data_IF_867484331964
#
_entry.id   IF_867484331964
#
_cell.length_a   1.000
_cell.length_b   1.000
_cell.length_c   1.000
_cell.angle_alpha   90.00
_cell.angle_beta   90.00
_cell.angle_gamma   90.00
#
_symmetry.space_group_name_H-M   'P 1'
#
loop_
_entity.id
_entity.type
_entity.pdbx_description
1 polymer ?
#
# COMPACT_ATOMS: atom_id res chain seq x y z
N UNK A 1 -27.31 3.71 6.88
CA UNK A 1 -25.85 2.79 7.71
C UNK A 1 -25.74 1.72 6.71
N UNK A 2 -24.53 1.47 6.05
CA UNK A 2 -24.44 0.41 5.44
C UNK A 2 -25.02 -0.97 6.16
N UNK A 3 -25.77 -1.68 5.92
CA UNK A 3 -26.20 -3.05 6.40
C UNK A 3 -24.67 -4.06 6.77
N UNK A 4 -24.78 -4.75 7.32
CA UNK A 4 -23.11 -5.85 7.92
C UNK A 4 -23.00 -6.56 6.42
N UNK A 5 -23.58 -6.90 5.65
CA UNK A 5 -23.23 -7.44 4.63
C UNK A 5 -22.51 -7.02 3.52
N UNK A 6 -23.05 -5.30 3.31
CA UNK A 6 -22.53 -4.66 2.24
C UNK A 6 -20.84 -3.94 2.75
N UNK A 7 -21.13 -3.87 4.39
CA UNK A 7 -19.14 -3.21 4.83
C UNK A 7 -18.31 -4.58 4.41
N UNK A 8 -19.09 -5.71 4.28
CA UNK A 8 -17.93 -7.45 4.17
C UNK A 8 -17.70 -7.22 2.95
N UNK A 9 -18.87 -6.92 1.99
CA UNK A 9 -18.02 -6.81 0.65
C UNK A 9 -17.48 -5.81 0.29
N UNK A 10 -17.42 -4.62 0.44
CA UNK A 10 -16.40 -3.56 0.62
C UNK A 10 -14.83 -3.89 0.94
N UNK A 11 -15.26 -4.58 2.38
CA UNK A 11 -13.72 -5.17 3.08
C UNK A 11 -12.83 -5.84 2.60
N UNK A 12 -13.80 -6.83 1.74
CA UNK A 12 -13.38 -7.62 0.82
C UNK A 12 -12.79 -7.45 -0.56
N UNK A 13 -12.93 -6.07 -0.86
CA UNK A 13 -12.65 -5.51 -1.72
C UNK A 13 -10.96 -4.68 -1.49
N UNK A 14 -10.79 -4.52 -0.82
CA UNK A 14 -9.46 -3.43 0.10
C UNK A 14 -8.33 -3.91 0.93
N UNK A 15 -7.68 -4.15 0.54
CA UNK A 15 -5.99 -4.43 0.99
C UNK A 15 -5.95 -3.26 1.67
N UNK A 16 -5.09 -3.44 3.00
CA UNK A 16 -4.68 -2.13 3.75
C UNK A 16 -3.36 -2.78 4.08
N UNK A 17 -2.38 -1.38 4.10
CA UNK A 17 -1.14 -2.00 4.74
C UNK A 17 -0.85 -0.96 5.60
N UNK A 18 -0.59 -0.99 7.03
CA UNK A 18 -0.78 0.06 7.91
C UNK A 18 0.76 0.26 8.43
N UNK A 19 1.09 1.82 8.56
CA UNK A 19 2.66 1.43 9.19
C UNK A 19 3.60 1.04 9.86
N UNK A 20 2.43 0.05 11.15
CA UNK A 20 2.80 -0.69 11.68
C UNK A 20 2.10 -1.82 10.97
N UNK A 21 3.31 -2.54 10.62
CA UNK A 21 3.09 -3.70 9.93
C UNK A 21 2.30 -4.84 10.22
N UNK A 22 1.57 -4.53 11.48
CA UNK A 22 0.67 -5.91 12.03
C UNK A 22 1.15 -7.35 11.63
N UNK A 23 2.12 -7.68 11.78
CA UNK A 23 3.08 -9.05 11.75
C UNK A 23 3.77 -8.96 12.93
N UNK A 24 3.06 -10.70 13.11
CA UNK A 24 3.67 -11.42 13.95
C UNK A 24 5.25 -11.81 14.19
N UNK A 25 6.45 -11.28 14.71
CA UNK A 25 8.23 -11.45 14.61
C UNK A 25 8.19 -12.36 14.79
N UNK A 26 7.56 -13.09 15.27
CA UNK A 26 8.25 -14.73 15.93
C UNK A 26 7.72 -15.55 14.75
N UNK A 27 6.96 -15.39 13.87
CA UNK A 27 6.31 -16.35 12.83
C UNK A 27 7.25 -16.09 11.68
N UNK A 28 7.31 -17.21 11.06
CA UNK A 28 7.68 -16.82 9.36
C UNK A 28 6.76 -16.35 8.70
N UNK A 29 7.07 -15.62 7.65
CA UNK A 29 6.32 -15.12 6.72
C UNK A 29 5.05 -15.82 6.23
N UNK A 30 5.50 -17.10 5.91
CA UNK A 30 3.93 -18.33 5.85
C UNK A 30 3.30 -18.70 6.68
N UNK A 31 3.68 -18.43 8.25
CA UNK A 31 2.67 -18.93 8.95
C UNK A 31 1.72 -17.68 9.46
N UNK A 32 2.68 -16.08 9.25
CA UNK A 32 1.81 -15.23 9.30
C UNK A 32 0.63 -15.02 8.28
N UNK A 33 1.50 -15.45 7.17
CA UNK A 33 0.04 -14.87 6.07
C UNK A 33 -0.85 -16.29 6.57
N UNK A 34 -0.56 -17.81 6.98
CA UNK A 34 -1.91 -18.46 6.98
C UNK A 34 -2.74 -17.86 7.90
N UNK A 35 -2.37 -17.47 8.96
CA UNK A 35 -2.91 -17.38 10.28
C UNK A 35 -3.93 -16.04 9.53
N UNK A 36 -3.63 -14.93 9.17
CA UNK A 36 -4.60 -14.20 7.77
C UNK A 36 -5.65 -14.89 7.16
N UNK A 37 -5.16 -15.71 6.52
CA UNK A 37 -5.51 -16.59 5.53
C UNK A 37 -7.50 -17.26 6.31
N UNK A 38 -7.01 -17.80 7.54
CA UNK A 38 -8.00 -18.08 8.12
C UNK A 38 -8.92 -17.32 8.47
N UNK A 39 -8.69 -15.82 8.89
CA UNK A 39 -9.23 -15.04 8.91
C UNK A 39 -10.29 -14.75 7.68
N UNK A 40 -9.48 -14.57 6.81
CA UNK A 40 -10.58 -14.07 5.41
C UNK A 40 -11.29 -15.70 5.10
N UNK A 41 -11.33 -16.80 5.63
CA UNK A 41 -11.83 -18.38 5.08
C UNK A 41 -11.18 -18.51 4.20
N UNK A 42 -9.60 -18.74 3.86
CA UNK A 42 -8.76 -18.90 2.38
C UNK A 42 -8.36 -20.13 2.75
N UNK A 43 -8.82 -21.40 2.47
CA UNK A 43 -7.58 -22.63 2.83
C UNK A 43 -6.66 -22.85 1.95
N UNK A 44 -5.89 -24.22 2.24
CA UNK A 44 -4.29 -23.56 1.65
C UNK A 44 -3.28 -22.77 2.05
N UNK A 45 -2.34 -23.56 1.67
CA UNK A 45 -1.07 -22.86 1.39
C UNK A 45 -0.92 -21.73 0.17
N UNK A 46 -1.19 -22.37 -1.11
CA UNK A 46 -1.11 -21.69 -2.50
C UNK A 46 -0.98 -20.06 -2.57
N UNK A 47 -2.37 -20.11 -2.22
CA UNK A 47 -2.45 -18.71 -2.09
C UNK A 47 -1.79 -17.00 -1.33
N UNK A 48 -1.57 -17.86 -0.02
CA UNK A 48 -0.47 -17.75 0.67
C UNK A 48 1.28 -17.58 0.10
N UNK A 49 2.01 -18.74 -0.44
CA UNK A 49 2.94 -18.81 -1.18
C UNK A 49 2.70 -17.59 -2.77
N UNK A 50 1.26 -17.51 -3.21
CA UNK A 50 1.58 -16.12 -4.66
C UNK A 50 1.57 -15.03 -3.81
N UNK A 51 1.06 -14.83 -3.01
CA UNK A 51 0.74 -13.40 -1.96
C UNK A 51 2.48 -12.98 -1.91
N UNK A 52 3.37 -13.82 -1.00
CA UNK A 52 5.03 -14.14 -0.63
C UNK A 52 5.84 -13.73 -2.54
N UNK A 53 5.48 -14.32 -3.25
CA UNK A 53 5.97 -14.44 -4.11
C UNK A 53 5.82 -13.49 -5.31
N UNK A 54 4.39 -12.67 -5.15
CA UNK A 54 4.24 -11.31 -5.84
C UNK A 54 4.67 -10.08 -5.26
N UNK A 55 5.44 -10.20 -4.07
CA UNK A 55 6.28 -9.18 -3.21
C UNK A 55 7.78 -9.26 -3.93
N UNK A 56 7.78 -10.45 -4.38
CA UNK A 56 9.38 -10.78 -4.78
C UNK A 56 10.09 -11.30 -3.67
N UNK A 57 9.31 -12.46 -2.76
CA UNK A 57 9.76 -12.76 -1.60
C UNK A 57 9.59 -14.46 -1.62
N UNK A 58 10.78 -14.94 -1.19
CA UNK A 58 10.77 -16.37 -0.92
C UNK A 58 9.89 -17.01 0.13
N UNK A 59 8.73 -17.98 -0.50
CA UNK A 59 7.72 -18.84 0.40
C UNK A 59 8.51 -19.57 1.36
N UNK A 60 9.55 -20.37 1.02
CA UNK A 60 10.34 -21.06 1.83
C UNK A 60 11.20 -20.59 2.39
N UNK A 61 11.19 -18.96 2.97
CA UNK A 61 12.13 -19.03 3.91
C UNK A 61 11.08 -18.92 5.47
N UNK A 62 11.98 -19.60 6.41
CA UNK A 62 11.22 -20.44 7.59
C UNK A 62 11.78 -19.43 8.79
N UNK A 63 12.58 -18.93 8.53
CA UNK A 63 12.96 -17.60 9.66
C UNK A 63 11.96 -16.47 9.90
N UNK A 64 12.04 -16.58 11.39
CA UNK A 64 11.41 -15.45 12.04
C UNK A 64 11.22 -13.78 10.95
N UNK A 65 9.56 -13.23 10.60
CA UNK A 65 9.75 -11.68 10.08
C UNK A 65 10.49 -10.60 11.23
N UNK A 66 10.92 -11.14 12.32
CA UNK A 66 11.50 -10.18 13.04
C UNK A 66 12.70 -10.23 12.69
N UNK A 67 13.74 -11.07 11.92
CA UNK A 67 14.95 -10.79 11.33
C UNK A 67 14.36 -10.69 10.39
N UNK A 68 13.66 -10.04 9.17
CA UNK A 68 13.78 -9.62 8.10
C UNK A 68 14.70 -8.17 8.08
N UNK A 69 14.85 -8.27 7.12
CA UNK A 69 15.39 -6.48 6.69
C UNK A 69 13.85 -5.76 6.80
N UNK A 70 14.10 -4.03 6.63
CA UNK A 70 13.23 -3.57 6.50
C UNK A 70 12.40 -3.70 5.25
N UNK A 71 12.95 -3.48 4.44
CA UNK A 71 12.35 -4.16 3.36
C UNK A 71 11.71 -5.45 2.91
N UNK A 72 12.17 -6.08 3.51
CA UNK A 72 11.64 -7.67 3.66
C UNK A 72 10.47 -7.22 4.30
N UNK A 73 10.48 -6.68 5.41
CA UNK A 73 9.58 -6.84 6.22
C UNK A 73 8.28 -6.06 5.93
N UNK A 74 8.23 -4.22 5.01
CA UNK A 74 7.14 -3.87 3.76
C UNK A 74 6.84 -4.93 2.83
N UNK A 75 7.19 -5.37 2.15
CA UNK A 75 7.27 -5.96 1.59
C UNK A 75 6.07 -7.58 1.46
N UNK A 76 6.56 -8.33 2.87
CA UNK A 76 6.02 -9.06 3.91
C UNK A 76 4.55 -8.07 4.62
N UNK A 77 4.35 -6.94 4.77
CA UNK A 77 3.25 -6.56 5.00
C UNK A 77 2.43 -6.36 3.86
N UNK A 78 2.80 -6.06 2.33
CA UNK A 78 2.35 -5.83 1.52
C UNK A 78 1.48 -6.63 0.97
N UNK A 79 2.44 -8.35 0.75
CA UNK A 79 2.01 -9.89 0.75
C UNK A 79 0.77 -9.85 1.89
N UNK A 80 0.35 -9.57 2.98
CA UNK A 80 -0.43 -9.50 3.95
C UNK A 80 -1.65 -8.61 3.52
N UNK A 81 -1.18 -7.59 2.77
CA UNK A 81 -2.45 -7.06 2.47
C UNK A 81 -3.04 -7.07 0.67
N UNK A 82 -2.48 -8.01 0.16
CA UNK A 82 -2.46 -8.98 -1.08
C UNK A 82 -3.31 -9.92 -0.87
N UNK A 83 -3.66 -10.91 0.21
CA UNK A 83 -3.56 -12.11 0.59
C UNK A 83 -5.22 -12.75 0.49
N UNK A 84 -6.39 -11.59 -0.05
CA UNK A 84 -7.61 -12.19 -0.07
C UNK A 84 -7.90 -11.22 -1.91
N UNK A 85 -6.58 -10.86 -2.89
CA UNK A 85 -6.99 -10.18 -4.21
C UNK A 85 -7.47 -9.33 -4.03
N UNK A 86 -7.35 -7.85 -3.48
CA UNK A 86 -8.07 -6.92 -3.38
C UNK A 86 -8.25 -6.48 -4.92
N UNK A 87 -9.29 -5.23 -5.24
CA UNK A 87 -8.56 -4.30 -6.39
C UNK A 87 -8.74 -3.29 -5.62
N UNK A 88 -8.85 -3.12 -4.47
CA UNK A 88 -8.34 -1.80 -4.18
C UNK A 88 -7.09 -1.92 -2.88
N UNK A 89 -5.96 -0.84 -3.16
CA UNK A 89 -4.61 -1.00 -2.31
C UNK A 89 -4.61 0.14 -1.55
N UNK A 90 -4.77 0.27 -0.41
CA UNK A 90 -4.46 1.52 0.58
C UNK A 90 -3.31 1.40 1.43
N UNK A 91 -2.49 2.23 1.12
CA UNK A 91 -0.79 2.03 1.78
C UNK A 91 -0.26 2.96 2.56
N UNK A 92 -0.48 2.73 3.64
CA UNK A 92 0.01 4.00 4.83
C UNK A 92 1.87 3.97 5.34
N UNK A 93 2.55 4.79 4.64
CA UNK A 93 3.72 4.65 4.48
C UNK A 93 5.02 3.79 4.08
N UNK A 94 4.55 3.07 3.02
CA UNK A 94 5.03 2.00 2.46
C UNK A 94 6.55 1.82 2.27
N UNK A 95 7.24 2.97 1.94
CA UNK A 95 8.37 3.63 2.14
C UNK A 95 9.55 4.06 3.48
N UNK A 96 8.23 3.45 4.68
CA UNK A 96 9.42 3.90 5.88
C UNK A 96 10.15 2.99 6.02
N UNK A 97 11.40 3.73 6.70
CA UNK A 97 12.75 3.02 7.25
C UNK A 97 13.22 2.13 6.12
N UNK A 98 12.97 2.17 4.84
CA UNK A 98 13.72 1.44 3.77
C UNK A 98 14.68 1.91 3.48
N UNK A 99 16.14 1.21 2.77
CA UNK A 99 16.98 1.94 2.00
C UNK A 99 16.16 2.44 0.30
N UNK A 100 17.21 3.08 -0.27
CA UNK A 100 16.48 3.55 -1.35
C UNK A 100 16.28 2.75 -2.46
N UNK A 101 17.51 1.75 -2.35
CA UNK A 101 17.21 0.40 -3.44
C UNK A 101 16.06 -0.34 -3.12
N UNK A 102 15.76 -0.61 -1.66
CA UNK A 102 14.46 -1.01 -1.36
C UNK A 102 13.13 -0.39 -1.27
N UNK A 103 13.18 0.89 -1.41
CA UNK A 103 12.16 1.58 -1.76
C UNK A 103 11.71 1.77 -3.21
N UNK A 104 12.78 1.62 -4.14
CA UNK A 104 12.70 1.15 -5.41
C UNK A 104 12.62 0.29 -6.28
N UNK A 105 12.51 -1.05 -5.79
CA UNK A 105 12.04 -2.10 -5.41
C UNK A 105 10.41 -2.21 -5.59
N UNK A 106 9.94 -1.61 -4.28
CA UNK A 106 8.73 -1.63 -3.44
C UNK A 106 7.41 -0.73 -4.81
N UNK A 107 8.26 -0.02 -5.37
CA UNK A 107 7.77 1.44 -6.34
C UNK A 107 7.43 0.43 -7.56
N UNK A 108 8.10 -0.58 -8.00
CA UNK A 108 8.33 -1.07 -9.48
C UNK A 108 7.28 -2.66 -8.77
N UNK A 109 6.66 -3.34 -7.70
CA UNK A 109 5.95 -3.91 -7.47
C UNK A 109 4.78 -3.30 -7.33
N UNK A 110 4.56 -2.10 -7.35
CA UNK A 110 2.94 -1.46 -7.38
C UNK A 110 3.14 -0.88 -8.16
N UNK A 111 4.13 -0.31 -8.90
CA UNK A 111 3.65 -0.26 -11.21
C UNK A 111 3.13 -1.41 -11.86
N UNK A 112 3.72 -2.70 -11.38
CA UNK A 112 3.27 -3.85 -12.04
C UNK A 112 1.62 -4.14 -11.36
N UNK A 113 1.84 -4.38 -10.44
CA UNK A 113 0.31 -4.11 -9.53
C UNK A 113 -0.96 -3.17 -9.85
N UNK A 114 -0.42 -1.85 -10.36
CA UNK A 114 -1.22 -0.76 -11.18
C UNK A 114 -1.86 -1.63 -12.40
N UNK A 115 -1.02 -1.88 -13.53
CA UNK A 115 -0.74 -2.20 -14.85
C UNK A 115 -1.05 -3.46 -14.70
N UNK A 116 -1.56 -4.85 -14.01
CA UNK A 116 -2.34 -5.78 -13.68
C UNK A 116 -4.07 -5.35 -13.07
N UNK A 117 -3.99 -3.78 -13.30
CA UNK A 117 -5.64 -3.39 -13.18
C UNK A 117 -5.94 -2.81 -11.82
N UNK A 118 -5.17 -3.09 -11.03
CA UNK A 118 -5.22 -2.61 -8.82
C UNK A 118 -5.60 -1.26 -9.22
N UNK A 119 -6.21 -0.87 -8.61
CA UNK A 119 -6.15 0.41 -8.26
C UNK A 119 -5.64 1.26 -6.63
N UNK A 120 -4.56 1.71 -6.29
CA UNK A 120 -3.65 1.96 -5.59
C UNK A 120 -3.72 3.44 -4.90
N UNK A 121 -3.83 3.29 -3.94
CA UNK A 121 -3.32 5.00 -2.75
C UNK A 121 -2.19 4.56 -1.96
N UNK A 122 -1.31 5.63 -2.30
CA UNK A 122 -0.14 5.59 -1.19
C UNK A 122 -0.52 6.88 -0.51
N UNK A 123 -0.70 6.62 1.13
CA UNK A 123 0.21 8.04 1.55
C UNK A 123 1.30 8.33 1.91
N UNK A 124 1.99 8.88 1.53
CA UNK A 124 3.72 9.06 1.88
C UNK A 124 4.17 10.44 2.11
N UNK A 125 4.96 11.18 2.72
CA UNK A 125 6.21 12.02 2.27
C UNK A 125 7.02 11.61 1.45
N UNK A 126 7.77 11.03 0.85
CA UNK A 126 8.55 10.38 -0.05
C UNK A 126 7.81 10.32 -1.35
N UNK A 127 6.89 10.99 -1.53
CA UNK A 127 5.91 11.19 -3.16
C UNK A 127 7.23 11.17 -4.39
N UNK A 128 8.12 11.92 -4.26
CA UNK A 128 9.31 11.92 -5.22
C UNK A 128 9.11 10.71 -5.59
N UNK A 129 9.76 9.56 -5.02
CA UNK A 129 10.11 8.62 -5.42
C UNK A 129 8.93 7.47 -6.30
N UNK A 130 7.43 8.20 -6.19
CA UNK A 130 6.79 7.43 -7.08
C UNK A 130 6.59 8.71 -8.85
N UNK A 131 7.32 9.54 -8.73
CA UNK A 131 7.48 9.81 -10.18
C UNK A 131 7.68 8.98 -11.27
N UNK A 132 6.87 8.51 -12.18
CA UNK A 132 6.69 8.51 -13.35
C UNK A 132 5.84 6.67 -12.89
N UNK A 133 5.44 6.50 -11.73
CA UNK A 133 4.77 5.68 -11.44
C UNK A 133 3.39 5.75 -10.61
N UNK A 134 3.07 6.45 -10.41
CA UNK A 134 2.00 7.18 -10.02
C UNK A 134 0.82 8.05 -11.37
N UNK A 135 -0.02 8.28 -11.34
CA UNK A 135 -1.19 8.68 -11.83
C UNK A 135 -1.71 9.89 -11.77
N UNK A 136 -1.82 10.18 -10.83
CA UNK A 136 -2.00 11.27 -9.75
C UNK A 136 -1.44 11.68 -8.71
N UNK A 137 -1.28 12.94 -8.28
CA UNK A 137 -0.49 13.53 -7.14
C UNK A 137 -1.80 14.22 -6.70
N UNK A 138 -2.13 13.74 -5.78
CA UNK A 138 -2.67 15.13 -4.11
C UNK A 138 -1.90 15.46 -2.81
N UNK A 139 -1.88 16.65 -3.12
CA UNK A 139 -1.46 17.66 -1.90
C UNK A 139 -2.36 17.63 -0.91
N UNK A 140 -2.43 17.36 0.70
CA UNK A 140 -3.38 17.92 1.52
C UNK A 140 -2.72 18.52 2.80
N UNK A 141 -3.30 19.79 2.99
CA UNK A 141 -3.33 20.19 4.01
C UNK A 141 -4.67 20.64 5.16
N UNK A 142 -3.94 20.45 6.36
CA UNK A 142 -5.70 20.45 7.40
C UNK A 142 -6.19 19.82 7.09
N UNK A 143 -6.69 18.40 6.16
CA UNK A 143 -7.54 17.59 6.36
C UNK A 143 -7.94 18.35 4.79
N UNK A 144 -8.06 19.34 3.87
CA UNK A 144 -8.49 19.54 2.82
C UNK A 144 -7.31 19.50 1.78
N UNK A 145 -7.95 18.77 0.54
CA UNK A 145 -7.31 18.52 -1.14
C UNK A 145 -6.77 20.49 -1.22
N UNK A 146 -5.36 20.82 -1.71
CA UNK A 146 -4.95 21.86 -1.56
C UNK A 146 -4.49 21.89 -3.50
N UNK A 147 -4.20 20.88 -3.74
CA UNK A 147 -3.92 20.37 -5.25
C UNK A 147 -3.78 19.36 -5.41
N UNK A 148 -3.93 19.01 -6.76
CA UNK A 148 -4.13 17.42 -7.55
C UNK A 148 -3.13 17.98 -8.92
N UNK A 149 -2.18 16.82 -9.25
CA UNK A 149 -1.11 17.12 -10.58
C UNK A 149 -1.25 15.78 -11.41
N UNK A 150 -0.98 15.40 -12.71
CA UNK A 150 -0.45 14.35 -12.60
C UNK A 150 1.24 14.21 -12.86
N UNK A 151 1.55 15.04 -12.70
CA UNK A 151 3.50 15.01 -12.35
C UNK A 151 3.53 15.54 -11.12
N UNK A 152 4.48 14.76 -10.37
CA UNK A 152 5.44 15.30 -9.21
C UNK A 152 5.62 16.32 -9.42
N UNK A 153 5.11 17.45 -8.43
CA UNK A 153 5.43 18.87 -8.23
C UNK A 153 5.77 19.25 -6.73
N UNK A 154 6.79 19.25 -6.38
CA UNK A 154 7.54 20.00 -5.17
C UNK A 154 6.43 20.98 -4.66
N UNK A 155 6.05 20.84 -3.40
CA UNK A 155 4.99 21.79 -2.48
C UNK A 155 6.05 23.34 -2.56
N UNK A 156 7.49 23.18 -2.61
CA UNK A 156 7.39 24.46 -2.46
C UNK A 156 7.97 25.54 -4.35
N UNK A 157 7.71 24.45 -5.13
CA UNK A 157 8.09 24.86 -6.60
C UNK A 157 7.27 25.82 -6.60
N UNK A 158 7.68 27.00 -7.24
CA UNK A 158 7.25 28.43 -8.18
C UNK A 158 5.76 27.53 -9.17
N UNK A 159 5.64 26.26 -9.60
CA UNK A 159 4.73 26.15 -10.13
C UNK A 159 3.62 25.76 -9.47
N UNK A 160 3.77 25.43 -8.37
CA UNK A 160 2.79 24.97 -6.87
C UNK A 160 1.62 26.41 -6.95
N UNK A 161 1.99 27.42 -6.95
CA UNK A 161 1.06 28.99 -6.51
C UNK A 161 -0.07 28.79 -7.57
N UNK A 162 -0.20 28.41 -8.64
CA UNK A 162 -1.26 28.85 -9.64
C UNK A 162 -1.95 27.67 -9.87
N UNK A 163 -1.82 26.48 -9.19
CA UNK A 163 -2.44 25.20 -8.90
C UNK A 163 -3.62 24.75 -7.70
N UNK A 164 -3.67 25.82 -6.78
CA UNK A 164 -4.75 25.94 -5.81
C UNK A 164 -6.09 26.11 -6.19
N UNK A 165 -6.71 24.74 -5.82
CA UNK A 165 -8.12 24.76 -5.81
C UNK A 165 -8.24 25.62 -5.35
N UNK A 166 -9.11 27.08 -6.17
CA UNK A 166 -10.40 28.11 -5.28
C UNK A 166 -11.63 27.28 -4.80
N UNK A 167 -11.79 27.25 -3.43
CA UNK A 167 -12.40 26.52 -2.67
C UNK A 167 -13.50 27.23 -2.53
N UNK A 168 -14.90 27.06 -3.83
CA UNK A 168 -15.81 28.08 -3.93
C UNK A 168 -16.34 28.43 -2.31
N UNK A 169 -16.84 29.90 -2.19
CA UNK A 169 -17.84 30.18 -1.02
C UNK A 169 -18.86 29.21 -1.09
N UNK A 170 -19.50 28.55 -0.51
CA UNK A 170 -20.62 27.61 -0.18
C UNK A 170 -21.39 29.09 0.93
N UNK A 171 -21.71 30.00 -0.35
CA UNK A 171 -22.87 30.98 0.18
C UNK A 171 -24.06 30.26 0.82
N UNK A 172 -24.13 30.13 2.22
CA UNK A 172 -25.33 30.39 2.41
C UNK A 172 -26.76 29.58 2.41
#
# INVERSE_FOLDING_TARGET
MLGSSKLREVCDQVGYMAHPSLLYDEMSGMENLRYFAKLYGISGDERCAQAIRAVALDPALTRPVGQYSQGMRQRMSLARALLHDPKILLLDEPFSNVDVRSAREMVGLLAKMRDAGKTIFVVTHQAGLLEGAADEFVWMEAGLIVRRTGEFVPMDSPAGEGARLHTGEASR
#
